data_IF_764412833582
#
_entry.id   IF_764412833582
#
_cell.length_a   1.000
_cell.length_b   1.000
_cell.length_c   1.000
_cell.angle_alpha   90.00
_cell.angle_beta   90.00
_cell.angle_gamma   90.00
#
_symmetry.space_group_name_H-M   'P 1'
#
loop_
_entity.id
_entity.type
_entity.pdbx_description
1 polymer ?
#
# COMPACT_ATOMS: atom_id res chain seq x y z
N UNK A 1 17.42 1.37 6.16
CA UNK A 1 16.19 0.39 7.15
C UNK A 1 15.66 -0.47 5.87
N UNK A 2 16.26 -1.43 5.82
CA UNK A 2 15.94 -2.61 5.02
C UNK A 2 15.00 -3.16 5.42
N UNK A 3 13.47 -2.75 4.73
CA UNK A 3 12.17 -3.61 5.14
C UNK A 3 10.99 -2.33 5.07
N UNK A 4 11.31 -1.10 4.67
CA UNK A 4 10.28 -0.23 4.66
C UNK A 4 9.40 -0.16 3.80
N UNK A 5 8.28 -0.26 3.55
CA UNK A 5 7.13 -0.44 2.13
C UNK A 5 7.10 1.04 1.40
N UNK A 6 7.06 1.15 0.26
CA UNK A 6 7.07 2.90 -0.23
C UNK A 6 6.14 3.66 0.36
N UNK A 7 4.73 3.35 0.57
CA UNK A 7 3.99 4.45 1.53
C UNK A 7 4.47 4.91 2.40
N UNK A 8 5.40 4.14 3.24
CA UNK A 8 5.67 4.64 4.68
C UNK A 8 6.60 5.41 4.45
N UNK A 9 7.82 4.85 3.66
CA UNK A 9 8.88 5.54 3.44
C UNK A 9 8.41 6.98 2.63
N UNK A 10 7.48 7.19 1.49
CA UNK A 10 7.25 8.51 1.31
C UNK A 10 6.56 9.43 2.00
N UNK A 11 5.63 9.31 2.91
CA UNK A 11 4.63 9.76 3.79
C UNK A 11 5.80 10.48 4.95
N UNK A 12 7.14 9.29 5.45
CA UNK A 12 8.11 9.97 6.60
C UNK A 12 8.98 10.89 5.48
N UNK A 13 9.38 10.80 4.68
CA UNK A 13 10.01 11.42 4.07
C UNK A 13 9.61 13.09 3.79
N UNK A 14 7.94 13.03 3.26
CA UNK A 14 7.04 14.01 3.22
C UNK A 14 7.14 15.03 4.33
N UNK A 15 6.80 14.21 5.17
CA UNK A 15 6.44 14.80 6.68
C UNK A 15 7.68 15.79 7.05
N UNK A 16 9.00 15.14 6.75
CA UNK A 16 10.44 15.30 7.31
C UNK A 16 11.11 16.53 5.92
N UNK A 17 10.60 16.72 5.33
CA UNK A 17 11.03 17.55 3.84
C UNK A 17 12.07 16.63 3.53
N UNK A 18 12.48 15.15 3.31
CA UNK A 18 13.25 14.57 2.30
C UNK A 18 12.70 14.43 1.77
N UNK A 19 13.66 14.26 0.41
CA UNK A 19 13.35 13.50 -0.77
C UNK A 19 12.96 12.27 -0.77
N UNK A 20 12.19 11.67 -1.44
CA UNK A 20 11.38 10.39 -2.03
C UNK A 20 12.45 10.33 -3.24
N UNK A 21 13.12 8.57 -3.24
CA UNK A 21 13.62 8.32 -4.08
C UNK A 21 12.85 7.01 -4.73
N UNK A 22 12.85 7.47 -6.22
CA UNK A 22 12.19 6.59 -6.94
C UNK A 22 13.14 5.63 -7.87
N UNK A 23 13.61 4.64 -8.00
CA UNK A 23 14.26 3.68 -9.02
C UNK A 23 13.33 3.34 -10.13
N UNK A 24 13.44 4.46 -11.12
CA UNK A 24 12.80 4.01 -12.63
C UNK A 24 11.87 5.47 -12.97
N UNK A 25 10.65 4.97 -13.67
CA UNK A 25 9.78 5.96 -13.89
C UNK A 25 8.62 5.94 -12.72
N UNK A 26 8.69 5.43 -11.36
CA UNK A 26 7.63 5.59 -10.83
C UNK A 26 6.74 4.49 -11.00
N UNK A 27 6.61 3.56 -12.62
CA UNK A 27 5.17 2.76 -13.00
C UNK A 27 5.06 1.43 -12.19
N UNK A 28 6.21 1.23 -11.35
CA UNK A 28 5.94 0.36 -10.90
C UNK A 28 4.73 0.06 -10.08
N UNK A 29 3.64 -1.10 -10.25
CA UNK A 29 2.76 -1.23 -9.80
C UNK A 29 2.71 -2.13 -8.25
N UNK A 30 2.15 -1.80 -7.73
CA UNK A 30 1.87 -3.05 -6.26
C UNK A 30 0.30 -3.21 -6.18
N UNK A 31 -0.11 -3.88 -5.11
CA UNK A 31 -1.17 -4.46 -4.07
C UNK A 31 -0.47 -3.77 -2.73
N UNK A 32 -1.90 -2.75 -2.73
CA UNK A 32 -1.71 -2.24 -1.22
C UNK A 32 -2.61 -2.18 -0.65
N UNK A 33 -3.21 -3.08 0.76
CA UNK A 33 -4.04 -2.91 1.69
C UNK A 33 -3.77 -2.37 3.15
N UNK A 34 -4.65 -2.06 3.34
CA UNK A 34 -4.62 -1.08 4.76
C UNK A 34 -4.82 -2.05 5.63
N UNK A 35 -4.14 -1.73 6.53
CA UNK A 35 -3.48 -2.77 7.93
C UNK A 35 -5.25 -3.06 8.54
N UNK A 36 -5.74 -2.03 9.18
CA UNK A 36 -7.67 -2.52 9.62
C UNK A 36 -7.85 -3.89 8.73
N UNK A 37 -8.28 -3.96 7.10
CA UNK A 37 -8.33 -4.56 6.06
C UNK A 37 -7.75 -6.08 6.91
N UNK A 38 -6.53 -6.15 6.76
CA UNK A 38 -5.81 -7.52 6.80
C UNK A 38 -6.52 -7.91 8.41
N UNK A 39 -6.29 -7.38 9.24
CA UNK A 39 -6.68 -7.42 10.40
C UNK A 39 -7.98 -8.20 10.19
N UNK A 40 -8.98 -7.57 9.66
CA UNK A 40 -10.52 -8.00 10.06
C UNK A 40 -10.62 -9.21 8.74
N UNK A 41 -9.64 -9.59 7.80
CA UNK A 41 -9.69 -10.93 6.88
C UNK A 41 -9.20 -11.99 7.67
N UNK A 42 -8.08 -11.74 8.75
CA UNK A 42 -7.59 -12.54 9.62
C UNK A 42 -8.50 -13.23 10.46
N UNK A 43 -9.27 -12.24 11.30
CA UNK A 43 -10.56 -12.75 12.06
C UNK A 43 -11.47 -13.61 10.98
N UNK A 44 -11.95 -12.91 10.31
CA UNK A 44 -12.99 -13.72 9.37
C UNK A 44 -12.49 -15.27 9.09
N UNK A 45 -10.88 -15.58 9.00
CA UNK A 45 -10.82 -16.82 8.95
C UNK A 45 -10.84 -18.04 10.32
N UNK A 46 -10.99 -17.26 11.60
CA UNK A 46 -11.19 -18.47 12.26
C UNK A 46 -12.12 -18.98 12.52
N UNK A 47 -12.92 -19.17 12.21
CA UNK A 47 -14.60 -19.90 12.01
C UNK A 47 -14.30 -20.50 10.51
N UNK A 48 -13.41 -20.24 9.65
CA UNK A 48 -13.33 -21.15 7.94
C UNK A 48 -13.46 -22.78 8.21
N UNK A 49 -14.40 -23.09 7.86
CA UNK A 49 -14.80 -24.80 7.75
C UNK A 49 -14.95 -25.20 6.11
N UNK A 50 -14.06 -24.35 5.28
CA UNK A 50 -14.42 -24.90 3.73
C UNK A 50 -13.15 -25.81 3.08
N UNK A 51 -12.95 -25.77 2.02
CA UNK A 51 -11.87 -26.74 1.12
C UNK A 51 -10.41 -25.49 0.97
N UNK A 52 -10.57 -24.56 1.11
CA UNK A 52 -9.21 -23.80 1.11
C UNK A 52 -8.37 -23.46 2.06
N UNK A 53 -7.24 -23.99 1.78
CA UNK A 53 -6.00 -23.76 3.07
C UNK A 53 -5.04 -22.78 2.56
N UNK A 54 -5.41 -21.68 1.73
CA UNK A 54 -4.12 -20.68 1.58
C UNK A 54 -4.64 -19.64 1.30
N UNK A 55 -4.57 -18.38 1.69
CA UNK A 55 -5.47 -17.50 1.01
C UNK A 55 -4.72 -15.91 0.44
N UNK A 56 -4.66 -15.37 -0.09
CA UNK A 56 -4.49 -14.21 -0.57
C UNK A 56 -4.62 -13.06 0.51
N UNK A 57 -4.00 -12.56 1.13
CA UNK A 57 -4.77 -11.47 1.71
C UNK A 57 -4.31 -10.20 0.93
N UNK A 58 -4.87 -9.28 0.05
CA UNK A 58 -4.39 -8.47 -0.56
C UNK A 58 -6.00 -8.00 -1.11
N UNK A 59 -5.65 -6.72 -1.77
CA UNK A 59 -6.37 -5.84 -2.07
C UNK A 59 -7.39 -6.12 -3.65
N UNK A 60 -6.69 -6.87 -4.50
CA UNK A 60 -6.79 -7.16 -5.67
C UNK A 60 -6.49 -5.91 -6.62
N UNK A 61 -6.31 -4.56 -6.05
CA UNK A 61 -5.70 -3.35 -6.84
C UNK A 61 -4.50 -2.74 -7.01
N UNK A 62 -4.37 -2.65 -8.00
CA UNK A 62 -3.13 -2.32 -8.33
C UNK A 62 -2.71 -0.37 -8.72
N UNK A 63 -1.76 -0.04 -7.83
CA UNK A 63 -1.31 0.81 -7.43
C UNK A 63 0.20 1.34 -7.82
N UNK A 64 0.50 2.51 -8.79
CA UNK A 64 1.81 2.43 -9.07
C UNK A 64 2.10 3.79 -8.09
N UNK A 65 3.76 4.07 -7.75
CA UNK A 65 4.66 4.75 -7.09
C UNK A 65 4.16 6.44 -7.40
N UNK A 66 4.03 6.66 -8.90
CA UNK A 66 3.26 8.09 -9.32
C UNK A 66 2.13 8.37 -8.67
N UNK A 67 1.19 7.45 -8.49
CA UNK A 67 -0.12 7.39 -8.04
C UNK A 67 0.09 7.87 -6.55
N UNK A 68 0.69 7.06 -5.89
CA UNK A 68 0.86 7.42 -4.58
C UNK A 68 1.22 8.70 -4.25
N UNK A 69 2.48 9.29 -5.17
CA UNK A 69 2.84 10.86 -5.27
C UNK A 69 1.67 11.89 -5.31
N UNK A 70 0.95 11.57 -6.57
CA UNK A 70 -0.15 12.29 -6.54
C UNK A 70 -1.22 12.52 -5.68
N UNK A 71 -1.37 11.12 -4.52
CA UNK A 71 -2.39 10.93 -3.37
C UNK A 71 -1.98 11.75 -2.61
N UNK A 72 -0.49 12.17 -2.33
CA UNK A 72 0.12 13.13 -1.36
C UNK A 72 -0.02 14.57 -1.55
N UNK A 73 0.19 14.78 -2.74
CA UNK A 73 -0.21 16.10 -3.38
C UNK A 73 -1.33 16.27 -3.36
N UNK A 74 -2.51 15.74 -3.79
CA UNK A 74 -3.78 16.38 -3.50
C UNK A 74 -4.71 16.67 -2.26
N UNK A 75 -3.67 15.89 -0.95
CA UNK A 75 -3.85 16.16 0.34
C UNK A 75 -3.04 17.25 0.56
N UNK A 76 -2.59 18.11 -0.34
CA UNK A 76 -1.54 19.06 0.28
C UNK A 76 -0.44 19.11 0.98
N UNK A 77 0.25 18.02 0.58
CA UNK A 77 1.62 17.68 0.91
C UNK A 77 2.70 17.98 0.08
N UNK A 78 3.81 18.63 0.17
CA UNK A 78 4.62 18.84 -1.01
C UNK A 78 5.48 17.79 -0.78
N UNK A 79 5.40 16.36 -1.23
CA UNK A 79 6.35 15.43 -1.54
C UNK A 79 7.66 16.00 -2.83
N UNK A 80 8.56 15.91 -2.42
CA UNK A 80 9.87 16.19 -3.15
C UNK A 80 10.72 15.09 -3.84
N UNK A 81 10.31 14.46 -5.25
CA UNK A 81 10.75 12.93 -5.60
C UNK A 81 11.83 13.33 -6.60
N UNK A 82 12.59 11.93 -6.38
CA UNK A 82 14.06 12.31 -7.33
C UNK A 82 13.97 10.76 -7.95
N UNK A 83 13.91 10.81 -9.16
CA UNK A 83 14.43 9.16 -10.33
C UNK A 83 15.43 9.02 -10.55
N UNK A 84 15.65 8.11 -10.38
CA UNK A 84 17.16 7.32 -10.10
C UNK A 84 16.79 6.23 -11.05
N UNK A 85 17.99 5.77 -11.67
CA UNK A 85 17.62 4.56 -12.98
C UNK A 85 16.56 3.50 -12.27
N UNK A 86 16.20 2.71 -13.28
CA UNK A 86 15.71 1.64 -12.47
C UNK A 86 16.70 0.27 -12.75
N UNK A 87 16.35 -0.37 -11.81
CA UNK A 87 16.75 -1.60 -11.12
C UNK A 87 16.40 -2.74 -11.96
N UNK A 88 17.22 -3.53 -12.52
CA UNK A 88 16.09 -4.44 -13.69
C UNK A 88 15.41 -5.72 -12.71
N UNK A 89 16.06 -5.94 -10.94
CA UNK A 89 15.69 -7.06 -10.49
C UNK A 89 14.18 -6.47 -9.82
N UNK A 90 13.76 -5.34 -9.70
CA UNK A 90 12.42 -4.69 -9.93
C UNK A 90 11.24 -5.12 -10.32
N UNK A 91 10.21 -5.97 -9.95
CA UNK A 91 8.79 -6.57 -10.75
C UNK A 91 8.11 -5.28 -11.53
N UNK A 92 7.38 -5.19 -12.43
CA UNK A 92 6.76 -4.00 -12.74
C UNK A 92 5.29 -3.89 -12.23
N UNK A 93 4.82 -5.11 -12.29
CA UNK A 93 3.35 -5.27 -11.61
C UNK A 93 3.32 -6.45 -11.21
N UNK A 94 2.98 -6.20 -9.48
CA UNK A 94 2.48 -7.52 -8.64
C UNK A 94 1.15 -6.73 -7.82
N UNK A 95 -0.36 -7.51 -8.39
CA UNK A 95 -1.11 -7.72 -8.06
C UNK A 95 -1.51 -9.06 -7.46
N UNK A 96 -2.46 -9.15 -6.42
CA UNK A 96 -2.45 -10.92 -5.82
C UNK A 96 -4.02 -11.16 -6.21
N UNK A 97 -4.64 -12.03 -6.66
CA UNK A 97 -6.01 -12.51 -6.77
C UNK A 97 -6.83 -12.35 -4.67
N UNK A 98 -7.58 -12.00 -4.93
CA UNK A 98 -8.05 -11.99 -3.43
C UNK A 98 -9.64 -12.50 -3.23
N UNK A 99 -10.13 -13.37 -4.47
CA UNK A 99 -11.35 -13.50 -4.70
C UNK A 99 -11.98 -15.00 -3.35
N UNK A 100 -10.89 -15.62 -3.15
CA UNK A 100 -10.83 -16.55 -1.77
C UNK A 100 -11.17 -15.98 -0.54
N UNK A 101 -10.34 -15.04 0.20
CA UNK A 101 -10.95 -14.44 1.14
C UNK A 101 -12.11 -13.69 0.99
N UNK A 102 -11.94 -12.83 -0.11
CA UNK A 102 -13.57 -11.67 -0.06
C UNK A 102 -14.70 -13.15 -0.31
N UNK A 103 -15.06 -14.01 -0.55
CA UNK A 103 -16.00 -15.05 -0.60
C UNK A 103 -16.23 -15.22 0.53
N UNK A 104 -15.44 -14.99 2.10
CA UNK A 104 -15.82 -15.28 2.95
C UNK A 104 -16.01 -13.65 4.14
N UNK A 105 -14.94 -12.70 3.70
CA UNK A 105 -15.53 -11.39 4.44
C UNK A 105 -16.05 -10.91 2.79
N UNK A 106 -16.70 -10.38 3.44
CA UNK A 106 -18.16 -9.78 2.32
C UNK A 106 -17.92 -8.33 2.37
N UNK A 107 -17.20 -7.28 3.87
CA UNK A 107 -17.00 -6.20 4.06
C UNK A 107 -16.30 -5.53 2.62
N UNK A 108 -16.32 -4.45 2.10
CA UNK A 108 -16.01 -3.30 1.24
C UNK A 108 -14.57 -2.96 1.89
N UNK A 109 -13.71 -2.81 1.30
CA UNK A 109 -12.23 -2.64 1.77
C UNK A 109 -12.26 -1.24 1.90
N UNK A 110 -11.36 -0.37 2.49
CA UNK A 110 -10.87 1.02 2.59
C UNK A 110 -10.23 1.17 1.62
N UNK A 111 -10.40 2.08 0.51
CA UNK A 111 -9.86 2.52 -0.48
C UNK A 111 -8.29 2.91 -0.11
N UNK A 112 -7.66 3.15 -1.26
CA UNK A 112 -6.06 3.67 -0.52
C UNK A 112 -5.85 5.13 -0.35
N UNK A 113 -6.71 5.46 -0.96
CA UNK A 113 -6.77 7.04 -0.98
C UNK A 113 -6.83 7.39 1.09
N UNK A 114 -8.31 7.00 1.58
CA UNK A 114 -8.39 6.66 2.74
C UNK A 114 -7.49 6.03 3.39
N UNK A 115 -6.90 5.04 3.24
CA UNK A 115 -5.96 4.25 3.69
C UNK A 115 -4.38 5.11 4.03
N UNK A 116 -3.88 5.75 2.79
CA UNK A 116 -2.63 6.70 3.31
C UNK A 116 -3.41 7.70 3.66
N UNK A 117 -4.79 8.35 3.96
CA UNK A 117 -4.64 9.42 4.93
C UNK A 117 -4.66 9.17 6.47
N UNK A 118 -5.42 8.26 6.46
CA UNK A 118 -5.47 7.49 8.04
C UNK A 118 -3.73 7.18 9.19
N UNK A 119 -3.14 6.29 7.69
CA UNK A 119 -1.69 6.50 8.20
C UNK A 119 -1.32 7.75 8.67
N UNK A 120 -1.10 8.55 7.50
CA UNK A 120 -0.36 10.12 7.87
C UNK A 120 -1.07 10.74 8.88
N UNK A 121 -2.13 10.50 9.20
CA UNK A 121 -2.57 11.20 10.47
C UNK A 121 -2.32 10.29 11.81
N UNK A 122 -2.16 9.08 11.41
CA UNK A 122 -1.51 8.04 12.80
C UNK A 122 0.43 8.57 13.08
N UNK A 123 0.42 9.19 11.99
CA UNK A 123 2.14 8.57 11.84
C UNK A 123 2.59 10.25 12.74
N UNK A 124 2.00 11.63 12.27
CA UNK A 124 1.79 12.45 12.65
C UNK A 124 1.66 12.81 14.40
N UNK A 125 1.08 11.88 14.57
CA UNK A 125 0.87 12.17 16.37
C UNK A 125 2.19 10.88 16.87
N UNK A 126 2.74 10.18 16.05
CA UNK A 126 3.88 9.40 16.87
C UNK A 126 5.33 9.56 16.38
N UNK A 127 5.51 10.77 15.05
CA UNK A 127 6.43 11.24 15.13
C UNK A 127 6.81 12.71 16.09
#
# INVERSE_FOLDING_TARGET
NKGVGFIDAAIKKTIRGEKIEIWGDGNNVRDYIYIDDVCRMLISLFNYQGNYDTFNISSNTGTSQRDIIRMLEEMHLAPEVVYLPARSVDAKKIILNNERIMSIHEVPLVPIVQGIENYYQWLKKEI
#
